data_IF_248155261324
#
_entry.id   IF_248155261324
#
_cell.length_a   1.000
_cell.length_b   1.000
_cell.length_c   1.000
_cell.angle_alpha   90.00
_cell.angle_beta   90.00
_cell.angle_gamma   90.00
#
_symmetry.space_group_name_H-M   'P 1'
#
loop_
_entity.id
_entity.type
_entity.pdbx_description
1 polymer ?
#
# COMPACT_ATOMS: atom_id res chain seq x y z
N UNK A 1 -0.17 -17.72 -3.94
CA UNK A 1 -1.48 -17.04 -4.11
C UNK A 1 -2.44 -16.90 -5.57
N UNK A 2 -1.92 -16.89 -6.69
CA UNK A 2 -2.66 -17.04 -8.25
C UNK A 2 -3.58 -15.74 -8.43
N UNK A 3 -3.31 -14.57 -7.94
CA UNK A 3 -3.71 -13.32 -7.81
C UNK A 3 -3.23 -12.27 -8.95
N UNK A 4 -1.88 -12.55 -8.73
CA UNK A 4 -0.88 -11.57 -9.57
C UNK A 4 -1.52 -10.96 -10.77
N UNK A 5 -2.37 -11.33 -11.38
CA UNK A 5 -3.15 -10.52 -12.82
C UNK A 5 -4.28 -9.40 -12.26
N UNK A 6 -4.24 -9.14 -10.72
CA UNK A 6 -5.41 -8.79 -10.18
C UNK A 6 -5.02 -7.63 -9.79
N UNK A 7 -3.93 -8.01 -8.36
CA UNK A 7 -2.98 -7.68 -7.66
C UNK A 7 -1.49 -7.59 -7.79
N UNK A 8 -1.14 -6.72 -6.50
CA UNK A 8 0.57 -6.69 -6.11
C UNK A 8 1.53 -5.83 -7.14
N UNK A 9 0.49 -4.78 -8.01
CA UNK A 9 1.07 -3.89 -8.76
C UNK A 9 0.71 -3.01 -9.29
N UNK A 10 1.40 -1.97 -9.34
CA UNK A 10 -0.01 -0.48 -9.79
C UNK A 10 0.26 -0.68 -11.31
N UNK A 11 -0.95 -1.17 -11.83
CA UNK A 11 -1.03 -0.77 -13.37
C UNK A 11 -2.21 -0.61 -14.12
N UNK A 12 -2.52 0.01 -14.92
CA UNK A 12 -3.86 0.23 -15.49
C UNK A 12 -4.29 -0.97 -15.70
N UNK A 13 -5.80 -1.11 -15.31
CA UNK A 13 -6.41 -2.74 -15.35
C UNK A 13 -6.68 -3.25 -13.99
N UNK A 14 -5.66 -2.95 -13.14
CA UNK A 14 -5.75 -3.87 -11.47
C UNK A 14 -6.23 -2.92 -10.61
N UNK A 15 -7.01 -4.05 -9.40
CA UNK A 15 -7.56 -3.39 -8.51
C UNK A 15 -7.32 -2.64 -7.63
N UNK A 16 -7.64 -1.03 -7.50
CA UNK A 16 -7.26 -0.13 -6.91
C UNK A 16 -7.38 0.14 -5.12
N UNK A 17 -6.25 -1.11 -4.74
CA UNK A 17 -5.54 -1.61 -3.57
C UNK A 17 -4.49 -1.12 -3.07
N UNK A 18 -4.45 0.35 -2.43
CA UNK A 18 -2.98 0.97 -1.88
C UNK A 18 -3.07 1.34 -0.50
N UNK A 19 -1.93 2.03 -0.33
CA UNK A 19 -1.89 2.32 1.28
C UNK A 19 -0.66 3.86 0.51
N UNK A 20 -0.83 4.40 1.24
CA UNK A 20 -0.57 5.70 1.50
C UNK A 20 -0.17 5.99 2.89
N UNK A 21 1.05 6.21 2.90
CA UNK A 21 1.78 6.20 3.85
C UNK A 21 2.15 7.48 4.70
N UNK A 22 2.49 8.16 6.08
CA UNK A 22 3.14 8.84 6.37
C UNK A 22 4.16 9.55 5.94
N UNK A 23 4.54 10.69 5.91
CA UNK A 23 5.60 11.30 5.44
C UNK A 23 6.88 10.29 5.97
N UNK A 24 7.54 9.58 5.23
CA UNK A 24 8.68 8.80 5.34
C UNK A 24 9.68 8.72 4.83
N UNK A 25 10.87 8.93 5.31
CA UNK A 25 12.76 9.29 4.54
C UNK A 25 12.64 8.39 2.99
N UNK A 26 12.49 6.86 3.81
CA UNK A 26 12.37 5.94 2.33
C UNK A 26 11.51 4.58 2.68
N UNK A 27 11.75 4.16 1.73
CA UNK A 27 10.90 2.71 1.69
C UNK A 27 11.05 1.80 2.50
N UNK A 28 12.55 1.87 2.88
CA UNK A 28 13.73 0.87 4.00
C UNK A 28 13.12 0.79 5.09
N UNK A 29 12.43 2.66 5.17
CA UNK A 29 12.15 2.51 7.21
C UNK A 29 10.65 1.97 6.84
N UNK A 30 9.94 1.42 5.79
CA UNK A 30 8.73 0.19 6.86
C UNK A 30 9.19 -0.83 7.20
N UNK A 31 9.81 -1.62 6.85
CA UNK A 31 10.67 -2.80 7.40
C UNK A 31 11.23 -2.44 8.66
N UNK A 32 12.22 -1.66 8.59
CA UNK A 32 12.98 -1.78 9.93
C UNK A 32 12.40 -0.62 10.79
N UNK A 33 11.61 0.43 10.93
CA UNK A 33 11.00 1.11 11.71
C UNK A 33 9.84 0.16 12.68
N UNK A 34 9.86 0.03 13.92
CA UNK A 34 8.77 -0.86 14.60
C UNK A 34 8.39 -0.17 15.37
N UNK A 35 6.89 -0.17 16.04
CA UNK A 35 6.30 0.99 17.05
C UNK A 35 5.39 1.57 16.91
N UNK A 36 5.56 1.95 15.62
CA UNK A 36 4.18 2.76 15.25
C UNK A 36 3.50 2.31 13.30
N UNK A 37 2.49 2.94 13.92
CA UNK A 37 2.09 2.83 12.52
C UNK A 37 2.04 3.82 11.66
N UNK A 38 2.55 3.48 10.33
CA UNK A 38 2.91 4.49 9.29
C UNK A 38 1.87 4.85 7.89
N UNK A 39 0.91 4.00 8.00
CA UNK A 39 -0.24 3.92 7.17
C UNK A 39 -1.09 4.97 7.70
N UNK A 40 -1.27 6.26 6.55
CA UNK A 40 -1.86 7.40 6.75
C UNK A 40 -3.46 7.06 6.37
N UNK A 41 -3.55 6.61 4.75
CA UNK A 41 -4.79 6.62 4.22
C UNK A 41 -4.85 4.66 3.86
N UNK A 42 -5.93 4.11 3.33
CA UNK A 42 -5.89 2.78 3.14
C UNK A 42 -7.24 3.42 1.84
N UNK A 43 -6.87 2.46 0.86
CA UNK A 43 -7.65 2.62 -0.37
C UNK A 43 -7.77 0.90 -0.45
N UNK A 44 -9.16 0.69 -0.86
CA UNK A 44 -9.57 -0.58 -1.41
C UNK A 44 -10.51 -0.44 -2.00
N UNK A 45 -10.46 -1.31 -3.47
CA UNK A 45 -11.48 -1.14 -4.54
C UNK A 45 -11.75 -0.14 -4.95
N UNK A 46 -10.49 0.93 -4.74
CA UNK A 46 -10.49 2.65 -4.85
C UNK A 46 -11.39 3.45 -4.28
N UNK A 47 -12.07 3.28 -3.14
CA UNK A 47 -12.45 3.95 -2.08
C UNK A 47 -11.94 4.16 -0.57
N UNK A 48 -12.09 5.56 -0.32
CA UNK A 48 -10.75 5.24 0.72
C UNK A 48 -11.60 4.94 2.58
N UNK A 49 -10.74 4.04 3.00
CA UNK A 49 -11.07 2.81 4.52
C UNK A 49 -10.57 3.66 5.22
#
# INVERSE_FOLDING_TARGET
>A
MGVESELGSITVGKKANLIMTKKIPNVEFIPYSYGENKVDTVIINGNVV
#
